data_IF_951602058559
#
_entry.id   IF_951602058559
#
_cell.length_a   1.000
_cell.length_b   1.000
_cell.length_c   1.000
_cell.angle_alpha   90.00
_cell.angle_beta   90.00
_cell.angle_gamma   90.00
#
_symmetry.space_group_name_H-M   'P 1'
#
loop_
_entity.id
_entity.type
_entity.pdbx_description
1 polymer ?
#
# COMPACT_ATOMS: atom_id res chain seq x y z
N UNK A 1 5.65 2.68 16.29
CA UNK A 1 5.66 3.87 15.39
C UNK A 1 4.00 3.37 14.13
N UNK A 2 3.02 4.80 14.25
CA UNK A 2 1.69 4.50 14.25
C UNK A 2 1.97 4.56 12.51
N UNK A 3 1.22 4.08 11.72
CA UNK A 3 1.10 4.27 10.21
C UNK A 3 -0.32 4.41 9.92
N UNK A 4 -0.08 5.33 8.39
CA UNK A 4 -1.46 5.17 7.97
C UNK A 4 -1.18 4.48 6.47
N UNK A 5 -2.06 4.14 6.07
CA UNK A 5 -2.27 2.83 4.68
C UNK A 5 -3.69 3.43 4.03
N UNK A 6 -3.09 4.30 2.62
CA UNK A 6 -3.75 4.36 1.74
C UNK A 6 -4.04 3.62 0.59
N UNK A 7 -4.61 3.06 -0.33
CA UNK A 7 -4.57 2.94 -1.74
C UNK A 7 -5.52 3.37 -2.22
N UNK A 8 -4.98 3.34 -3.95
CA UNK A 8 -6.40 3.63 -4.88
C UNK A 8 -7.27 5.29 -4.85
N UNK A 9 -6.41 5.89 -4.78
CA UNK A 9 -7.20 7.13 -4.25
C UNK A 9 -7.67 7.74 -5.53
N UNK A 10 -6.87 7.24 -6.69
CA UNK A 10 -7.13 7.57 -7.98
C UNK A 10 -7.79 8.66 -8.63
N UNK A 11 -6.92 9.93 -8.03
CA UNK A 11 -6.89 11.49 -8.15
C UNK A 11 -7.84 12.22 -7.16
N UNK A 12 -8.82 11.10 -6.16
CA UNK A 12 -9.53 11.78 -5.32
C UNK A 12 -9.09 13.07 -4.53
N UNK A 13 -8.89 14.40 -4.68
CA UNK A 13 -8.29 15.23 -4.18
C UNK A 13 -9.17 15.83 -2.62
N UNK A 14 -10.40 15.52 -2.66
CA UNK A 14 -11.00 15.31 -1.29
C UNK A 14 -9.55 14.10 -0.20
N UNK A 15 -9.70 13.33 -0.63
CA UNK A 15 -9.24 11.92 0.29
C UNK A 15 -7.51 12.66 0.14
N UNK A 16 -7.30 13.28 -0.65
CA UNK A 16 -5.71 13.91 -0.30
C UNK A 16 -5.75 14.97 0.59
N UNK A 17 -6.97 15.83 0.64
CA UNK A 17 -7.02 16.90 1.68
C UNK A 17 -7.03 16.39 3.01
N UNK A 18 -8.03 15.06 3.13
CA UNK A 18 -8.52 14.24 4.50
C UNK A 18 -6.68 13.49 4.81
N UNK A 19 -6.09 13.42 4.26
CA UNK A 19 -4.76 12.58 4.25
C UNK A 19 -3.66 13.64 5.09
N UNK A 20 -3.35 14.83 4.03
CA UNK A 20 -2.89 15.75 4.84
C UNK A 20 -3.44 16.14 5.90
N UNK A 21 -4.64 16.15 6.56
CA UNK A 21 -5.28 16.92 7.60
C UNK A 21 -4.76 15.84 8.82
N UNK A 22 -4.56 14.32 8.77
CA UNK A 22 -4.60 13.48 9.67
C UNK A 22 -3.15 13.15 9.83
N UNK A 23 -2.50 13.31 8.43
CA UNK A 23 -1.12 12.71 8.78
C UNK A 23 0.08 13.03 9.95
N UNK A 24 -0.03 14.72 10.40
CA UNK A 24 0.67 14.76 11.55
C UNK A 24 0.33 13.55 12.96
N UNK A 25 -0.54 12.83 13.19
CA UNK A 25 -1.02 12.10 14.27
C UNK A 25 -0.48 10.19 13.67
N UNK A 26 0.60 10.18 12.51
CA UNK A 26 0.61 8.93 12.20
C UNK A 26 2.66 9.26 11.72
N UNK A 27 3.52 8.68 12.40
CA UNK A 27 4.60 8.75 11.74
C UNK A 27 5.35 8.80 10.26
N UNK A 28 4.44 7.81 9.80
CA UNK A 28 4.04 6.72 8.54
C UNK A 28 3.05 7.05 7.63
N UNK A 29 2.95 7.57 6.21
CA UNK A 29 2.02 7.06 5.47
C UNK A 29 2.54 6.64 4.20
N UNK A 30 1.93 5.77 4.12
CA UNK A 30 1.40 4.52 2.80
C UNK A 30 0.77 5.02 1.67
N UNK A 31 1.02 5.35 0.81
CA UNK A 31 0.09 5.53 -0.26
C UNK A 31 0.69 4.33 -1.56
N UNK A 32 -0.17 3.00 -1.26
CA UNK A 32 0.15 1.52 -1.49
C UNK A 32 -0.57 1.90 -3.48
N UNK A 33 0.16 2.67 -4.06
CA UNK A 33 -0.49 2.90 -5.37
C UNK A 33 -2.18 3.42 -6.07
N UNK A 34 -2.20 3.45 -7.26
CA UNK A 34 -3.29 3.93 -8.03
C UNK A 34 -3.29 5.72 -7.66
N UNK A 35 -2.32 6.36 -7.44
CA UNK A 35 -2.31 7.72 -7.17
C UNK A 35 -3.34 8.87 -7.77
N UNK A 36 -2.97 8.02 -9.28
CA UNK A 36 -3.34 8.83 -10.13
C UNK A 36 -4.48 8.18 -10.89
N UNK A 37 -5.67 8.96 -11.89
CA UNK A 37 -6.58 8.30 -13.04
C UNK A 37 -6.92 8.17 -14.02
N UNK A 38 -6.00 7.11 -14.78
CA UNK A 38 -5.80 7.50 -16.57
C UNK A 38 -7.68 7.51 -16.97
N UNK A 39 -8.74 6.78 -16.16
CA UNK A 39 -10.07 7.14 -16.99
C UNK A 39 -10.63 9.02 -16.33
N UNK A 40 -9.85 10.19 -15.60
CA UNK A 40 -10.16 11.20 -15.43
C UNK A 40 -10.14 11.86 -16.79
N UNK A 41 -11.01 13.00 -16.10
CA UNK A 41 -11.10 14.05 -17.16
C UNK A 41 -9.71 14.90 -17.43
N UNK A 42 -9.25 15.28 -16.01
CA UNK A 42 -8.05 15.92 -15.98
C UNK A 42 -6.97 15.53 -16.72
N UNK A 43 -5.76 15.46 -17.54
CA UNK A 43 -4.42 14.88 -18.70
C UNK A 43 -3.80 14.21 -17.12
N UNK A 44 -2.96 13.29 -17.73
CA UNK A 44 -1.87 12.83 -16.43
C UNK A 44 -0.67 13.88 -15.84
N UNK A 45 -0.97 14.56 -17.11
CA UNK A 45 0.78 15.31 -16.51
C UNK A 45 0.11 16.32 -15.52
N UNK A 46 -1.11 17.34 -16.16
CA UNK A 46 -1.66 18.33 -14.54
C UNK A 46 -2.41 17.38 -13.56
N UNK A 47 -2.24 15.84 -13.10
CA UNK A 47 -2.59 15.16 -12.22
C UNK A 47 -1.57 15.06 -11.52
N UNK A 48 -0.06 14.86 -12.04
CA UNK A 48 1.42 14.40 -11.44
C UNK A 48 1.80 15.99 -10.68
N UNK A 49 1.05 17.24 -11.39
CA UNK A 49 1.77 18.80 -11.07
C UNK A 49 0.96 18.87 -9.73
N UNK A 50 -0.29 18.60 -9.52
CA UNK A 50 -1.46 18.68 -7.76
C UNK A 50 -0.67 17.47 -7.75
N UNK A 51 -0.50 15.70 -7.63
CA UNK A 51 0.10 14.82 -6.74
C UNK A 51 1.36 15.47 -5.93
N UNK A 52 2.11 15.57 -6.94
CA UNK A 52 3.90 16.28 -6.54
C UNK A 52 3.83 17.09 -5.12
N UNK A 53 2.65 18.41 -5.43
CA UNK A 53 2.40 19.31 -4.18
C UNK A 53 1.56 18.48 -2.86
N UNK A 54 0.84 17.85 -3.23
CA UNK A 54 0.32 17.06 -1.96
C UNK A 54 1.72 15.76 -1.46
N UNK A 55 2.52 15.72 -2.21
CA UNK A 55 3.57 14.58 -2.09
C UNK A 55 4.40 15.67 -0.87
N UNK A 56 4.33 16.78 -1.57
CA UNK A 56 5.40 18.01 -1.17
C UNK A 56 5.35 18.34 0.39
N UNK A 57 3.86 18.40 0.56
CA UNK A 57 3.28 18.96 1.47
C UNK A 57 2.91 17.93 2.79
N UNK A 58 3.06 16.75 2.56
CA UNK A 58 3.21 15.50 3.68
C UNK A 58 4.57 15.41 3.55
N UNK A 59 5.21 15.64 3.24
CA UNK A 59 6.87 14.75 3.64
C UNK A 59 7.63 15.91 4.59
N UNK A 60 6.42 17.15 4.23
CA UNK A 60 7.40 18.33 5.72
C UNK A 60 6.48 17.68 7.20
N UNK A 61 5.35 17.40 6.68
CA UNK A 61 4.92 16.66 8.15
C UNK A 61 4.92 15.57 8.70
N UNK A 62 5.25 14.42 8.09
CA UNK A 62 5.33 13.19 8.37
C UNK A 62 6.55 11.99 7.09
N UNK A 63 6.83 11.35 7.51
CA UNK A 63 7.51 10.29 6.05
C UNK A 63 6.51 9.16 5.47
N UNK A 64 6.73 9.70 4.36
CA UNK A 64 6.16 9.09 3.04
C UNK A 64 6.67 8.09 2.43
N UNK A 65 5.82 7.16 2.06
CA UNK A 65 6.36 5.75 1.12
C UNK A 65 4.93 6.10 -0.06
N UNK A 66 5.22 6.23 -1.27
CA UNK A 66 4.84 6.25 -2.54
C UNK A 66 5.12 4.73 -3.58
N UNK A 67 4.17 3.83 -3.59
CA UNK A 67 4.29 2.80 -4.83
C UNK A 67 3.56 3.10 -6.03
N UNK A 68 3.89 2.84 -6.90
CA UNK A 68 3.07 2.83 -7.95
C UNK A 68 1.76 1.77 -7.80
N UNK A 69 0.94 2.00 -8.53
CA UNK A 69 -0.09 1.09 -9.26
C UNK A 69 -0.25 1.03 -10.75
N UNK A 70 -1.26 0.44 -11.31
CA UNK A 70 -1.32 0.27 -12.95
C UNK A 70 -1.82 1.64 -13.43
N UNK A 71 -2.22 2.66 -13.17
CA UNK A 71 -2.79 3.80 -13.31
C UNK A 71 -1.56 4.87 -13.44
N UNK A 72 0.05 4.64 -12.47
CA UNK A 72 0.75 5.64 -12.07
C UNK A 72 1.36 5.58 -13.40
N UNK A 73 1.40 4.32 -14.36
CA UNK A 73 2.46 4.66 -15.34
C UNK A 73 2.38 5.58 -16.58
N UNK A 74 3.06 6.99 -16.72
CA UNK A 74 3.11 8.16 -17.38
C UNK A 74 4.23 7.81 -18.57
N UNK A 75 5.14 7.20 -18.41
CA UNK A 75 6.25 7.22 -19.43
C UNK A 75 6.64 5.58 -19.98
N UNK A 76 7.73 5.26 -20.60
CA UNK A 76 8.16 4.13 -21.08
C UNK A 76 9.98 4.23 -20.48
N UNK A 77 10.34 2.99 -20.43
CA UNK A 77 11.73 2.50 -20.27
C UNK A 77 12.28 2.41 -21.61
N UNK A 78 13.77 2.02 -21.81
CA UNK A 78 14.42 1.73 -22.76
C UNK A 78 13.54 0.03 -23.49
N UNK A 79 13.60 -0.74 -22.65
CA UNK A 79 12.84 -2.03 -22.97
C UNK A 79 11.29 -2.10 -24.08
N UNK A 80 10.64 -0.54 -23.47
CA UNK A 80 9.39 0.13 -24.14
C UNK A 80 8.25 -0.87 -23.19
N UNK A 81 8.11 -0.73 -22.19
CA UNK A 81 7.71 -1.39 -21.13
C UNK A 81 7.08 -0.04 -20.27
N UNK A 82 5.51 0.11 -19.87
CA UNK A 82 5.28 1.44 -18.77
C UNK A 82 6.47 1.28 -17.78
N UNK A 83 6.33 2.54 -17.54
CA UNK A 83 7.26 2.79 -15.67
C UNK A 83 6.98 4.09 -15.28
N UNK A 84 6.55 4.14 -13.67
CA UNK A 84 5.92 5.56 -13.21
C UNK A 84 7.38 6.39 -13.01
N UNK A 85 7.54 6.97 -14.64
CA UNK A 85 8.75 7.83 -14.44
C UNK A 85 8.61 9.44 -13.65
N UNK A 86 7.55 9.64 -13.28
CA UNK A 86 7.36 10.81 -12.55
C UNK A 86 7.85 10.76 -10.74
N UNK A 87 7.45 9.23 -10.49
CA UNK A 87 7.72 8.83 -8.97
C UNK A 87 9.65 10.04 -8.70
N UNK A 88 9.92 9.67 -10.18
CA UNK A 88 11.59 9.99 -9.17
C UNK A 88 11.53 11.34 -8.68
N UNK A 89 10.05 12.33 -9.52
CA UNK A 89 10.63 13.64 -8.90
C UNK A 89 10.47 13.57 -7.59
N UNK A 90 9.75 12.70 -6.75
CA UNK A 90 9.04 12.81 -5.32
C UNK A 90 10.07 12.57 -4.57
N UNK A 91 11.21 11.79 -4.92
CA UNK A 91 12.39 11.58 -4.28
C UNK A 91 13.25 13.21 -3.31
N UNK A 92 13.28 13.95 -4.72
CA UNK A 92 13.53 15.16 -3.98
C UNK A 92 12.93 15.92 -2.95
N UNK A 93 11.49 15.66 -2.99
CA UNK A 93 11.13 15.89 -1.45
C UNK A 93 11.18 14.76 -0.10
N UNK A 94 11.71 14.00 -0.56
CA UNK A 94 12.36 12.84 0.43
C UNK A 94 11.52 11.88 0.88
N UNK A 95 10.36 11.63 -0.04
CA UNK A 95 9.57 10.44 -0.43
C UNK A 95 10.11 8.78 -0.43
N UNK A 96 9.83 8.37 -0.04
CA UNK A 96 10.44 6.81 -0.63
C UNK A 96 9.44 6.30 -1.41
N UNK A 97 10.27 5.52 -2.60
CA UNK A 97 9.47 5.36 -3.95
C UNK A 97 9.73 4.15 -4.35
N UNK A 98 9.21 3.37 -5.43
CA UNK A 98 9.67 2.76 -5.78
C UNK A 98 11.46 2.39 -6.23
N UNK A 99 11.65 1.08 -6.06
CA UNK A 99 13.02 0.13 -5.78
C UNK A 99 13.75 0.85 -4.55
N UNK A 100 12.99 1.81 -3.64
CA UNK A 100 13.72 2.31 -2.34
C UNK A 100 13.78 0.97 -1.47
N UNK A 101 14.29 0.64 -0.51
CA UNK A 101 14.31 0.01 0.66
C UNK A 101 15.22 1.10 2.31
N UNK A 102 14.35 0.50 3.14
CA UNK A 102 15.29 1.54 4.10
C UNK A 102 14.45 0.84 5.81
N UNK A 103 15.28 0.90 6.34
CA UNK A 103 15.37 0.73 8.33
C UNK A 103 14.40 1.60 9.10
N UNK A 104 13.42 1.08 9.59
CA UNK A 104 12.70 2.27 11.03
C UNK A 104 12.98 0.89 11.81
N UNK A 105 13.58 1.15 12.63
CA UNK A 105 13.43 0.12 13.92
C UNK A 105 13.97 -1.10 13.56
N UNK A 106 12.52 -2.15 13.98
CA UNK A 106 12.99 -3.23 13.62
C UNK A 106 12.07 -4.05 12.47
N UNK A 107 11.74 -2.85 11.74
CA UNK A 107 11.41 -2.88 10.29
C UNK A 107 12.07 -3.35 9.16
N UNK A 108 12.12 -3.65 7.91
CA UNK A 108 12.67 -3.42 6.57
C UNK A 108 11.83 -3.37 5.64
N UNK A 109 11.13 -2.08 5.06
CA UNK A 109 10.66 -1.32 4.21
C UNK A 109 11.04 -1.71 2.90
N UNK A 110 10.47 -2.59 2.14
CA UNK A 110 10.75 -2.27 0.04
C UNK A 110 9.48 -1.72 -0.43
N UNK A 111 9.92 -0.97 -1.17
CA UNK A 111 8.83 -0.11 -2.05
C UNK A 111 8.80 -0.97 -2.95
N UNK A 112 7.86 -1.91 -3.86
CA UNK A 112 7.53 -2.25 -4.62
C UNK A 112 6.97 -1.48 -5.86
N UNK A 113 8.26 -2.00 -7.12
CA UNK A 113 7.70 -1.45 -8.54
C UNK A 113 6.14 -2.30 -8.78
N UNK A 114 5.50 -1.65 -9.59
CA UNK A 114 4.62 -2.08 -10.56
C UNK A 114 5.33 -2.71 -11.85
N UNK A 115 4.98 -3.46 -12.13
CA UNK A 115 5.55 -4.49 -13.49
C UNK A 115 4.53 -4.23 -14.70
N UNK A 116 4.56 -3.79 -15.97
CA UNK A 116 3.67 -3.58 -16.64
C UNK A 116 4.19 -4.79 -17.64
N UNK A 117 5.20 -5.64 -18.06
CA UNK A 117 5.62 -6.44 -18.48
C UNK A 117 6.62 -7.54 -18.11
N UNK A 118 7.31 -8.29 -19.14
CA UNK A 118 8.61 -9.27 -18.47
C UNK A 118 9.53 -8.89 -18.12
N UNK A 119 10.18 -7.44 -18.99
CA UNK A 119 11.28 -6.84 -18.79
C UNK A 119 11.66 -6.44 -17.24
N UNK A 120 10.58 -5.41 -17.10
CA UNK A 120 10.46 -4.53 -15.77
C UNK A 120 9.88 -5.66 -14.69
N UNK A 121 9.32 -6.55 -14.87
CA UNK A 121 9.15 -7.97 -13.66
C UNK A 121 10.86 -8.79 -13.40
N UNK A 122 11.58 -8.71 -14.39
CA UNK A 122 12.85 -9.30 -14.21
C UNK A 122 13.85 -8.35 -13.51
N UNK A 123 13.94 -7.11 -13.77
CA UNK A 123 14.02 -5.97 -12.83
C UNK A 123 13.51 -5.90 -11.43
N UNK A 124 12.25 -6.21 -11.25
CA UNK A 124 11.65 -6.81 -10.33
C UNK A 124 12.48 -7.44 -9.64
N UNK A 125 12.41 -8.96 -9.64
CA UNK A 125 12.41 -9.96 -9.21
C UNK A 125 14.39 -9.63 -8.60
N UNK A 126 14.88 -9.44 -10.08
CA UNK A 126 16.78 -9.23 -9.45
C UNK A 126 16.74 -8.35 -8.37
N UNK A 127 15.99 -7.42 -8.38
CA UNK A 127 15.78 -6.12 -7.37
C UNK A 127 15.45 -6.88 -5.63
N UNK A 128 14.44 -7.88 -6.07
CA UNK A 128 14.12 -8.26 -4.14
C UNK A 128 14.72 -9.35 -4.12
N UNK A 129 15.24 -10.07 -4.54
CA UNK A 129 16.43 -11.15 -3.98
C UNK A 129 17.88 -10.30 -3.62
N UNK A 130 18.05 -9.38 -4.32
CA UNK A 130 19.21 -8.79 -3.42
C UNK A 130 19.07 -7.90 -2.16
N UNK A 131 17.78 -7.55 -2.22
CA UNK A 131 16.93 -6.79 -0.80
C UNK A 131 16.80 -8.18 0.22
N UNK A 132 16.77 -9.47 -0.24
CA UNK A 132 16.15 -10.56 1.09
C UNK A 132 17.64 -10.92 1.39
N UNK A 133 19.04 -10.63 0.90
CA UNK A 133 20.28 -10.45 1.76
C UNK A 133 20.52 -9.54 2.57
N UNK A 134 19.50 -8.52 2.29
CA UNK A 134 19.94 -7.61 3.56
C UNK A 134 19.22 -7.32 4.49
N UNK A 135 17.94 -7.83 4.25
CA UNK A 135 16.38 -7.68 5.49
C UNK A 135 17.17 -8.13 6.96
N UNK A 136 18.31 -9.48 6.77
CA UNK A 136 18.86 -9.74 8.21
C UNK A 136 17.76 -10.56 9.40
N UNK A 137 17.72 -9.99 10.46
CA UNK A 137 16.42 -10.52 11.63
C UNK A 137 15.27 -8.66 11.39
N UNK A 138 15.51 -8.86 10.54
CA UNK A 138 14.08 -7.56 10.69
C UNK A 138 12.78 -8.11 10.33
N UNK A 139 11.58 -7.69 10.75
CA UNK A 139 10.23 -8.00 10.24
C UNK A 139 10.32 -7.29 8.59
N UNK A 140 10.44 -7.74 7.52
CA UNK A 140 10.25 -7.45 6.14
C UNK A 140 9.08 -6.86 5.52
N UNK A 141 8.78 -6.09 5.49
CA UNK A 141 7.67 -5.18 4.81
C UNK A 141 7.73 -5.15 3.38
N UNK A 142 6.73 -5.44 2.50
CA UNK A 142 6.37 -4.84 1.43
C UNK A 142 5.38 -3.94 1.03
N UNK A 143 5.69 -3.18 0.31
CA UNK A 143 4.74 -2.15 -0.45
C UNK A 143 4.45 -2.28 -2.05
N UNK A 144 3.44 -3.09 -2.22
CA UNK A 144 3.31 -3.65 -3.46
C UNK A 144 1.75 -3.56 -4.18
N UNK A 145 1.05 -2.87 -5.26
CA UNK A 145 0.42 -2.37 -5.10
C UNK A 145 -1.41 -3.23 -5.62
N UNK A 146 -0.29 -4.36 -6.40
CA UNK A 146 -1.27 -6.14 -6.76
C UNK A 146 -1.05 -6.42 -5.61
N UNK A 147 -2.43 -7.13 -5.14
CA UNK A 147 -2.47 -8.05 -3.85
C UNK A 147 -1.99 -9.54 -4.30
N UNK A 148 -1.42 -10.16 -4.01
CA UNK A 148 -0.95 -11.78 -3.94
C UNK A 148 -2.55 -12.48 -4.34
N UNK A 149 -2.49 -13.25 -5.39
CA UNK A 149 -3.43 -14.55 -5.65
C UNK A 149 -3.76 -15.29 -4.50
N UNK A 150 -4.86 -16.12 -4.64
CA UNK A 150 -5.49 -16.66 -3.55
C UNK A 150 -5.36 -16.16 -2.49
N UNK A 151 -5.38 -14.98 -2.18
CA UNK A 151 -5.24 -14.84 -0.85
C UNK A 151 -7.06 -13.89 -0.81
N UNK A 152 -7.57 -13.39 0.54
CA UNK A 152 -8.73 -12.80 -0.08
C UNK A 152 -8.78 -11.40 -0.05
N UNK A 153 -7.65 -10.80 0.37
CA UNK A 153 -7.37 -9.75 -0.10
C UNK A 153 -7.53 -9.11 -1.60
N UNK A 154 -7.59 -10.33 -2.34
CA UNK A 154 -7.79 -10.00 -3.90
C UNK A 154 -9.12 -10.67 -4.45
N UNK A 155 -9.99 -10.53 -3.64
CA UNK A 155 -11.28 -11.61 -4.17
C UNK A 155 -12.65 -10.32 -4.64
N UNK A 156 -12.45 -10.51 -6.05
CA UNK A 156 -13.51 -9.15 -6.46
C UNK A 156 -14.65 -9.33 -6.54
N UNK A 157 -15.49 -10.48 -5.62
CA UNK A 157 -17.03 -10.85 -5.47
C UNK A 157 -16.90 -11.77 -6.48
N UNK A 158 -16.14 -12.19 -7.41
CA UNK A 158 -16.36 -13.12 -8.28
C UNK A 158 -15.39 -14.25 -9.17
N UNK A 159 -14.11 -14.03 -8.60
CA UNK A 159 -12.60 -14.85 -8.37
C UNK A 159 -11.60 -13.70 -7.74
N UNK A 160 -10.42 -14.28 -7.62
CA UNK A 160 -9.20 -14.43 -6.99
C UNK A 160 -8.56 -13.41 -8.13
N UNK A 161 -8.41 -11.59 -8.06
CA UNK A 161 -7.57 -11.04 -9.22
C UNK A 161 -6.30 -10.89 -9.14
N UNK A 162 -5.58 -11.37 -7.87
CA UNK A 162 -3.89 -11.31 -7.27
C UNK A 162 -3.40 -11.96 -8.46
N UNK A 163 -2.08 -11.31 -8.28
CA UNK A 163 -0.62 -11.75 -8.99
C UNK A 163 -0.32 -12.95 -8.72
N UNK A 164 -0.05 -13.83 -9.05
CA UNK A 164 0.29 -15.45 -8.60
C UNK A 164 2.30 -15.20 -8.88
N UNK A 165 3.03 -14.48 -9.16
CA UNK A 165 4.10 -14.24 -9.00
C UNK A 165 4.26 -13.74 -7.40
N UNK A 166 3.90 -12.97 -7.18
CA UNK A 166 3.56 -11.62 -5.90
C UNK A 166 3.53 -13.07 -4.87
N UNK A 167 2.63 -14.01 -4.97
CA UNK A 167 2.11 -15.29 -4.08
C UNK A 167 3.52 -15.97 -3.81
N UNK A 168 4.30 -16.52 -4.57
CA UNK A 168 5.25 -17.47 -5.05
C UNK A 168 6.53 -16.38 -4.22
N UNK A 169 6.53 -15.95 -4.53
CA UNK A 169 7.43 -14.60 -4.00
C UNK A 169 6.96 -14.73 -2.37
N UNK A 170 6.45 -14.48 -1.77
CA UNK A 170 5.39 -14.09 -0.71
C UNK A 170 5.84 -15.68 0.06
N UNK A 171 5.52 -16.96 -0.25
CA UNK A 171 6.16 -17.89 -0.06
C UNK A 171 7.41 -18.04 0.40
N UNK A 172 8.23 -18.30 -1.04
CA UNK A 172 9.32 -17.92 -1.00
C UNK A 172 10.09 -17.41 0.21
N UNK A 173 10.14 -15.95 0.71
CA UNK A 173 10.59 -14.99 1.26
C UNK A 173 10.13 -14.74 2.88
N UNK A 174 8.73 -15.47 2.74
CA UNK A 174 7.89 -15.12 4.00
C UNK A 174 8.05 -13.63 4.86
N UNK A 175 7.69 -12.40 4.03
CA UNK A 175 7.76 -11.28 4.73
C UNK A 175 7.29 -11.11 5.72
N UNK A 176 6.98 -10.56 6.45
CA UNK A 176 6.29 -10.33 7.88
C UNK A 176 4.79 -9.34 7.32
N UNK A 177 4.86 -8.62 6.48
CA UNK A 177 3.38 -8.07 5.83
C UNK A 177 3.57 -7.33 4.36
N UNK A 178 3.02 -7.77 3.77
CA UNK A 178 3.19 -6.93 2.05
C UNK A 178 1.35 -6.27 2.24
N UNK A 179 1.27 -5.05 1.69
CA UNK A 179 0.65 -3.46 1.54
C UNK A 179 0.38 -3.09 0.30
N UNK A 180 -0.92 -3.51 0.25
CA UNK A 180 -1.35 -3.45 -1.45
C UNK A 180 -2.67 -2.83 -1.16
N UNK A 181 -2.99 -2.97 -2.41
CA UNK A 181 -4.35 -2.06 -3.42
C UNK A 181 -5.49 -2.99 -4.54
N UNK A 182 -5.87 -2.00 -5.26
CA UNK A 182 -5.67 -2.65 -7.01
C UNK A 182 -6.92 -3.19 -7.13
N UNK A 183 -7.22 -4.10 -5.94
CA UNK A 183 -8.88 -5.05 -5.75
C UNK A 183 -9.84 -4.19 -5.09
N UNK A 184 -10.02 -3.04 -5.35
CA UNK A 184 -11.00 -1.98 -4.70
C UNK A 184 -12.24 -2.90 -4.18
N UNK A 185 -12.72 -3.84 -4.27
CA UNK A 185 -14.14 -4.47 -3.54
C UNK A 185 -13.62 -5.23 -2.78
N UNK A 186 -12.38 -5.79 -2.61
CA UNK A 186 -12.09 -6.78 -1.61
C UNK A 186 -12.46 -6.59 -0.43
N UNK A 187 -12.74 -5.78 0.61
CA UNK A 187 -12.61 -5.42 1.65
C UNK A 187 -14.78 -5.25 1.47
N UNK A 188 -14.78 -5.19 1.03
CA UNK A 188 -16.13 -4.88 1.12
C UNK A 188 -17.51 -5.96 0.49
N UNK A 189 -16.88 -6.74 0.04
CA UNK A 189 -17.91 -8.51 -0.51
C UNK A 189 -17.62 -9.30 0.19
N UNK A 190 -18.79 -10.75 0.25
CA UNK A 190 -18.89 -11.74 0.69
C UNK A 190 -17.44 -12.30 0.07
N UNK A 191 -16.48 -12.83 1.23
CA UNK A 191 -15.35 -14.11 0.59
C UNK A 191 -14.37 -13.08 0.44
N UNK A 192 -14.35 -11.85 0.17
CA UNK A 192 -13.12 -10.65 0.71
C UNK A 192 -13.12 -10.06 1.88
N UNK A 193 -11.82 -9.88 2.03
CA UNK A 193 -11.08 -9.10 3.36
C UNK A 193 -10.22 -8.29 3.13
N UNK A 194 -9.65 -7.07 4.11
CA UNK A 194 -8.98 -6.23 4.15
C UNK A 194 -7.52 -6.60 4.55
N UNK A 195 -7.86 -7.76 5.25
CA UNK A 195 -6.57 -8.79 5.80
C UNK A 195 -6.48 -10.40 5.42
N UNK A 196 -5.61 -10.63 5.25
CA UNK A 196 -5.51 -12.09 4.75
C UNK A 196 -3.63 -12.43 5.03
N UNK A 197 -3.70 -14.25 5.06
CA UNK A 197 -2.20 -14.43 5.20
C UNK A 197 -1.80 -15.37 4.44
N UNK A 198 -0.57 -15.37 4.05
CA UNK A 198 0.32 -16.63 3.48
C UNK A 198 1.54 -16.73 3.72
N UNK A 199 1.34 -18.12 4.51
CA UNK A 199 1.94 -18.70 5.21
C UNK A 199 2.73 -17.89 6.55
N UNK A 200 3.22 -17.29 6.95
CA UNK A 200 3.29 -16.62 8.14
C UNK A 200 3.42 -15.02 7.55
N UNK A 201 3.03 -14.61 6.61
CA UNK A 201 2.70 -12.97 5.73
C UNK A 201 1.78 -12.72 5.87
N UNK A 202 1.25 -11.45 6.19
CA UNK A 202 0.07 -10.77 6.82
C UNK A 202 0.11 -10.03 5.18
N UNK A 203 -1.25 -10.15 4.97
CA UNK A 203 -1.98 -9.52 3.28
C UNK A 203 -2.74 -8.50 4.00
N UNK A 204 -2.78 -7.63 3.20
CA UNK A 204 -3.27 -6.15 3.53
C UNK A 204 -3.71 -5.15 2.20
N UNK A 205 -5.18 -5.37 1.80
CA UNK A 205 -5.49 -4.47 0.84
C UNK A 205 -6.38 -3.47 1.47
N UNK A 206 -6.33 -1.71 1.85
CA UNK A 206 -7.32 -1.36 2.10
C UNK A 206 -8.80 -1.13 1.16
N UNK A 207 -8.85 -1.32 0.22
CA UNK A 207 -9.76 -1.50 -0.71
C UNK A 207 -9.82 0.26 -0.99
N UNK A 208 -11.30 0.54 -1.65
CA UNK A 208 -11.29 1.97 -2.53
C UNK A 208 -13.11 1.60 -2.22
N UNK A 209 -12.83 3.36 -1.20
CA UNK A 209 -14.50 3.58 -1.59
C UNK A 209 -14.34 5.45 -1.84
N UNK A 210 -16.01 6.04 -2.49
CA UNK A 210 -15.73 6.99 -2.85
C UNK A 210 -15.73 8.20 -1.78
N UNK A 211 -15.10 9.14 -1.68
CA UNK A 211 -15.76 10.39 -1.18
C UNK A 211 -14.00 10.29 -0.22
N UNK A 212 -14.84 11.22 1.34
CA UNK A 212 -13.41 11.04 2.26
C UNK A 212 -14.68 10.92 3.31
N UNK A 213 -13.32 9.93 4.35
CA UNK A 213 -12.27 10.12 4.39
C UNK A 213 -12.44 8.61 3.38
N UNK A 214 -11.25 8.09 2.53
CA UNK A 214 -10.49 6.97 2.35
C UNK A 214 -11.17 5.99 3.06
N UNK A 215 -11.13 4.48 2.53
CA UNK A 215 -10.41 3.40 2.93
C UNK A 215 -9.23 3.26 3.45
N UNK A 216 -9.29 2.86 4.88
CA UNK A 216 -7.70 3.27 5.36
C UNK A 216 -6.85 2.35 6.12
N UNK A 217 -6.54 1.70 6.47
CA UNK A 217 -6.00 0.89 7.50
C UNK A 217 -4.25 1.72 8.37
N UNK A 218 -4.75 1.76 9.70
CA UNK A 218 -3.75 2.04 10.65
C UNK A 218 -2.98 1.16 11.25
N UNK A 219 -1.63 0.91 11.84
CA UNK A 219 -1.50 -0.05 12.10
C UNK A 219 -0.27 0.91 13.30
N UNK A 220 -0.39 -0.41 14.61
CA UNK A 220 0.81 0.45 15.74
C UNK A 220 1.33 -0.74 15.45
N UNK A 221 2.95 -0.54 15.06
CA UNK A 221 3.51 -1.14 14.69
C UNK A 221 4.28 -2.00 15.95
N UNK A 222 4.44 -0.94 16.67
CA UNK A 222 4.79 -1.55 18.53
C UNK A 222 3.76 -2.52 19.20
N UNK A 223 3.00 -2.39 18.69
CA UNK A 223 1.94 -3.00 19.47
C UNK A 223 1.22 -4.20 18.99
N UNK A 224 1.76 -4.51 17.64
CA UNK A 224 1.49 -5.20 16.73
C UNK A 224 -0.34 -5.61 16.49
N UNK A 225 -0.82 -4.48 15.71
CA UNK A 225 -2.18 -3.32 16.26
C UNK A 225 -2.67 -3.27 15.07
N UNK A 226 -3.47 -3.69 14.27
CA UNK A 226 -4.30 -2.89 13.21
C UNK A 226 -5.17 -2.74 12.85
N UNK A 227 -5.90 -2.01 12.71
CA UNK A 227 -7.39 -1.49 12.53
C UNK A 227 -7.64 -0.72 10.50
N UNK A 228 -8.65 -1.32 10.29
CA UNK A 228 -9.05 -1.04 8.81
C UNK A 228 -10.76 -0.35 9.44
N UNK A 229 -10.80 0.77 8.76
CA UNK A 229 -12.01 1.65 8.35
C UNK A 229 -11.95 2.42 7.47
N UNK A 230 -13.67 1.89 7.22
CA UNK A 230 -14.45 2.47 5.85
C UNK A 230 -15.87 2.72 6.39
N UNK A 231 -16.57 3.53 5.53
CA UNK A 231 -17.79 3.39 5.22
C UNK A 231 -18.23 2.29 6.08
N UNK A 232 -18.12 0.83 6.02
CA UNK A 232 -18.78 -0.09 6.74
C UNK A 232 -18.48 0.08 8.50
N UNK A 233 -17.48 0.60 8.93
CA UNK A 233 -17.30 0.87 10.17
C UNK A 233 -15.67 0.55 10.67
N UNK A 234 -15.61 -0.01 11.72
CA UNK A 234 -14.43 0.05 12.02
C UNK A 234 -14.06 -1.59 12.76
N UNK A 235 -12.95 -2.11 12.20
CA UNK A 235 -12.64 -3.56 12.33
C UNK A 235 -11.04 -3.75 12.76
N UNK A 236 -10.36 -4.53 13.28
CA UNK A 236 -9.39 -4.89 14.17
C UNK A 236 -9.00 -6.54 14.19
N UNK A 237 -7.25 -6.22 14.07
CA UNK A 237 -7.02 -7.97 14.28
C UNK A 237 -5.71 -7.31 15.16
N UNK A 238 -4.89 -8.32 15.86
CA UNK A 238 -3.64 -8.14 16.48
C UNK A 238 -2.91 -9.24 15.71
N UNK A 239 -1.65 -8.72 15.45
CA UNK A 239 -0.55 -9.72 14.30
C UNK A 239 0.12 -10.59 15.17
N UNK A 240 -0.03 -10.37 16.81
CA UNK A 240 0.84 -11.24 18.05
C UNK A 240 -0.17 -12.31 18.26
N UNK A 241 -1.55 -12.09 17.81
CA UNK A 241 -2.54 -13.35 18.72
C UNK A 241 -2.62 -14.63 17.69
N UNK A 242 -2.55 -15.70 18.04
CA UNK A 242 -2.41 -17.29 18.15
C UNK A 242 -3.96 -17.49 16.91
N UNK A 243 -4.87 -16.69 17.24
CA UNK A 243 -6.09 -17.10 16.54
C UNK A 243 -6.77 -16.22 15.58
N UNK A 244 -6.05 -15.30 15.09
CA UNK A 244 -5.79 -14.36 13.56
C UNK A 244 -7.00 -14.08 13.80
N UNK A 245 -7.92 -13.48 14.69
CA UNK A 245 -9.63 -13.39 14.70
C UNK A 245 -9.74 -12.05 14.22
N UNK A 246 -10.75 -11.36 13.49
CA UNK A 246 -10.70 -10.03 12.96
C UNK A 246 -12.19 -9.97 13.85
N UNK A 247 -11.65 -8.62 14.80
CA UNK A 247 -12.65 -8.34 15.62
C UNK A 247 -13.60 -7.07 14.49
N UNK A 248 -15.21 -6.63 14.69
CA UNK A 248 -16.21 -6.05 14.63
C UNK A 248 -16.73 -5.19 15.78
N UNK A 249 -17.01 -6.07 16.27
CA UNK A 249 -17.96 -5.62 17.14
C UNK A 249 -17.00 -4.90 19.10
N UNK A 250 -17.41 -3.61 19.80
CA UNK A 250 -16.91 -3.28 20.87
C UNK A 250 -15.64 -3.20 20.63
N UNK A 251 -14.95 -2.20 19.13
CA UNK A 251 -13.42 -1.84 18.80
C UNK A 251 -13.65 -0.44 19.66
N UNK A 252 -12.44 -0.21 20.88
CA UNK A 252 -12.12 1.17 21.24
C UNK A 252 -11.19 1.76 20.16
N UNK A 253 -11.59 2.64 19.25
CA UNK A 253 -10.91 3.31 18.21
C UNK A 253 -9.68 4.36 18.79
N UNK A 254 -8.60 3.79 19.02
CA UNK A 254 -7.58 4.04 19.65
C UNK A 254 -7.22 5.80 19.35
N UNK A 255 -6.95 6.58 20.39
CA UNK A 255 -7.09 8.05 20.62
C UNK A 255 -6.29 9.02 19.33
N UNK A 256 -4.89 8.38 18.92
CA UNK A 256 -4.00 8.29 18.01
C UNK A 256 -4.69 7.99 16.24
N UNK A 257 -5.57 7.74 16.33
CA UNK A 257 -6.24 7.50 15.25
C UNK A 257 -7.39 8.59 14.79
N UNK A 258 -6.98 9.42 14.50
CA UNK A 258 -8.11 10.29 14.26
C UNK A 258 -8.94 10.21 13.19
N UNK A 259 -10.01 10.98 12.65
CA UNK A 259 -10.36 10.55 11.55
C UNK A 259 -10.75 12.09 10.84
#
# INVERSE_FOLDING_TARGET
MHCLIVSDIHYSLAQYDWILRVAKNYQLVVLAGDLLDVSAIADIGAQIVVINKYIEKLTQITNVIVCSGNHDLDSFDSDGEKIPGWLIDLKRFGAKCDGEAFIHENYYFSVCPWWDGPKTKEKFLNWILDESKKVKAKKWIWVHHAPPKSSPVSWSGKKCMGDADLFDLIETYQPFAVISGHIHQSPFVKEGAWVGKIGKSWCFNAGRQIGAPPAFIAIDLALAQVFWLSGMGLQSIDLGSVNNQIYSTDIEKPHWMIL
#
